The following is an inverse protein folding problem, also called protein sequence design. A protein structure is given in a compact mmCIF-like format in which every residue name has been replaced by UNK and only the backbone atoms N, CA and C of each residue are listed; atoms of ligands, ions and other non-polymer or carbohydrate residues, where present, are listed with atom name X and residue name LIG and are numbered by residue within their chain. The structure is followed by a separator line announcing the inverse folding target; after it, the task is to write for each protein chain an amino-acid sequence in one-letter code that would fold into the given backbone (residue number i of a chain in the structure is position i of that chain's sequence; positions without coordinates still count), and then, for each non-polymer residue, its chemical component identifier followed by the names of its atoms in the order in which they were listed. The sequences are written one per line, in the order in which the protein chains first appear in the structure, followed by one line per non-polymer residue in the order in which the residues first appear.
data_IF_270818367312
#
_entry.id   IF_270818367312
#
_cell.length_a   1.000
_cell.length_b   1.000
_cell.length_c   1.000
_cell.angle_alpha   90.00
_cell.angle_beta   90.00
_cell.angle_gamma   90.00
#
_symmetry.space_group_name_H-M   'P 1'
#
loop_
_entity.id
_entity.type
_entity.pdbx_description
1 polymer ?
#
# COMPACT_ATOMS: atom_id res chain seq x y z
N UNK A 1 -13.76 -11.38 -2.81
CA UNK A 1 -14.46 -9.94 -2.26
C UNK A 1 -14.94 -9.50 -3.24
N UNK A 2 -14.46 -9.71 -4.35
CA UNK A 2 -14.91 -8.91 -5.81
C UNK A 2 -16.70 -9.56 -5.61
N UNK A 3 -17.06 -10.52 -5.45
CA UNK A 3 -18.44 -11.10 -5.18
C UNK A 3 -19.35 -10.14 -4.46
N UNK A 4 -18.76 -10.01 -3.52
CA UNK A 4 -19.04 -8.88 -2.06
C UNK A 4 -19.68 -7.82 -2.74
N UNK A 5 -18.77 -6.83 -3.52
CA UNK A 5 -18.66 -5.65 -3.91
C UNK A 5 -19.83 -5.45 -5.07
N UNK A 6 -19.82 -6.47 -6.18
CA UNK A 6 -21.12 -6.70 -6.88
C UNK A 6 -22.49 -6.61 -6.49
N UNK A 7 -22.14 -7.52 -5.00
CA UNK A 7 -23.66 -7.60 -4.50
C UNK A 7 -24.16 -6.60 -3.81
N UNK A 8 -23.72 -5.92 -3.01
CA UNK A 8 -23.26 -4.06 -2.64
C UNK A 8 -23.71 -3.19 -3.55
N UNK A 9 -23.11 -3.33 -4.89
CA UNK A 9 -23.57 -2.09 -5.74
C UNK A 9 -24.98 -2.92 -6.45
N UNK A 10 -25.38 -3.50 -6.67
CA UNK A 10 -26.38 -4.41 -7.17
C UNK A 10 -27.64 -3.97 -6.19
N UNK A 11 -27.67 -3.83 -4.79
CA UNK A 11 -28.54 -3.34 -3.73
C UNK A 11 -28.40 -2.04 -3.75
N UNK A 12 -27.29 -1.53 -3.63
CA UNK A 12 -27.70 0.05 -3.66
C UNK A 12 -28.37 0.74 -5.04
N UNK A 13 -28.12 -0.26 -6.32
CA UNK A 13 -29.17 0.77 -7.22
C UNK A 13 -30.34 -0.04 -7.26
N UNK A 14 -31.21 -1.24 -6.74
CA UNK A 14 -32.04 -1.77 -6.18
C UNK A 14 -32.74 -0.47 -4.89
N UNK A 15 -31.81 0.01 -4.37
CA UNK A 15 -32.19 1.10 -3.11
C UNK A 15 -32.60 2.18 -4.10
N UNK A 16 -32.19 2.75 -4.68
CA UNK A 16 -32.57 3.93 -5.79
C UNK A 16 -33.83 3.59 -6.50
N UNK A 17 -33.80 3.17 -6.53
CA UNK A 17 -34.70 2.53 -7.92
C UNK A 17 -36.19 2.14 -7.19
N UNK A 18 -36.47 1.92 -6.16
CA UNK A 18 -37.59 1.74 -4.69
C UNK A 18 -37.93 2.76 -4.63
N UNK A 19 -39.44 2.80 -5.15
CA UNK A 19 -40.12 4.29 -4.09
C UNK A 19 -40.66 3.67 -3.07
N UNK A 20 -40.50 2.32 -2.13
CA UNK A 20 -41.23 2.11 -1.46
C UNK A 20 -40.43 2.49 0.01
N UNK A 21 -40.22 3.36 0.85
CA UNK A 21 -39.14 3.53 2.06
C UNK A 21 -39.40 2.16 3.21
N UNK A 22 -40.00 1.69 3.13
CA UNK A 22 -40.08 -0.01 4.16
C UNK A 22 -39.19 -0.97 3.49
N UNK A 23 -38.96 -1.07 2.05
CA UNK A 23 -38.64 -1.96 0.90
C UNK A 23 -37.00 -0.95 0.96
N UNK A 24 -36.47 -0.21 0.81
CA UNK A 24 -35.61 1.24 0.76
C UNK A 24 -34.66 0.40 2.37
N UNK A 25 -35.61 0.81 3.34
CA UNK A 25 -34.64 0.41 5.22
C UNK A 25 -34.59 -0.94 4.58
N UNK A 26 -35.14 -2.22 4.33
CA UNK A 26 -34.42 -3.28 4.21
C UNK A 26 -33.30 -3.69 3.19
N UNK A 27 -33.34 -3.03 2.36
CA UNK A 27 -32.39 -3.21 1.60
C UNK A 27 -30.95 -2.09 1.97
N UNK A 28 -31.13 -1.67 2.94
CA UNK A 28 -30.01 -0.63 3.14
C UNK A 28 -29.63 -1.50 4.20
N UNK A 29 -30.46 -2.13 5.07
CA UNK A 29 -30.04 -2.70 6.39
C UNK A 29 -28.71 -4.32 5.42
N UNK A 30 -29.41 -4.69 4.30
CA UNK A 30 -28.66 -5.74 3.60
C UNK A 30 -27.49 -5.24 3.20
N UNK A 31 -27.51 -3.89 2.49
CA UNK A 31 -26.33 -3.56 1.90
C UNK A 31 -25.02 -3.34 3.09
N UNK A 32 -25.48 -2.98 4.48
CA UNK A 32 -24.89 -2.83 5.35
C UNK A 32 -24.40 -4.26 5.95
N UNK A 33 -24.99 -5.22 6.14
CA UNK A 33 -24.44 -6.30 6.52
C UNK A 33 -23.32 -6.88 5.43
N UNK A 34 -23.81 -6.86 3.82
CA UNK A 34 -22.41 -6.98 3.18
C UNK A 34 -21.30 -6.07 3.18
N UNK A 35 -21.36 -5.21 3.44
CA UNK A 35 -20.19 -3.95 3.40
C UNK A 35 -19.32 -4.17 4.84
N UNK A 36 -20.12 -4.82 5.72
CA UNK A 36 -19.66 -5.20 7.29
C UNK A 36 -19.06 -6.21 6.99
N UNK A 37 -19.41 -7.20 6.26
CA UNK A 37 -18.27 -8.52 6.20
C UNK A 37 -17.42 -8.22 5.20
N UNK A 38 -17.75 -7.25 4.48
CA UNK A 38 -16.47 -6.62 3.83
C UNK A 38 -15.13 -6.42 4.56
N UNK A 39 -15.34 -5.38 5.58
CA UNK A 39 -14.60 -4.49 6.60
C UNK A 39 -14.08 -6.07 7.23
N UNK A 40 -14.77 -6.80 7.98
CA UNK A 40 -14.51 -7.62 8.58
C UNK A 40 -13.13 -8.63 7.91
N UNK A 41 -13.60 -8.80 6.87
CA UNK A 41 -12.63 -9.84 6.00
C UNK A 41 -11.25 -8.85 5.86
N UNK A 42 -11.34 -7.96 5.60
CA UNK A 42 -10.30 -6.60 5.10
C UNK A 42 -9.52 -6.68 6.54
N UNK A 43 -10.32 -6.62 8.03
CA UNK A 43 -9.82 -6.25 8.78
C UNK A 43 -9.02 -7.51 9.05
N UNK A 44 -9.68 -9.20 9.24
CA UNK A 44 -8.77 -9.85 9.81
C UNK A 44 -7.62 -10.48 8.41
N UNK A 45 -7.70 -9.77 7.57
CA UNK A 45 -6.53 -9.66 6.49
C UNK A 45 -5.08 -9.10 6.92
N UNK A 46 -5.59 -7.67 7.60
CA UNK A 46 -4.70 -6.92 7.74
C UNK A 46 -4.25 -7.70 9.31
N UNK A 47 -4.69 -8.11 10.23
CA UNK A 47 -4.00 -8.48 11.41
C UNK A 47 -3.35 -9.73 11.35
N UNK A 48 -3.84 -10.69 10.27
CA UNK A 48 -2.91 -11.71 9.82
C UNK A 48 -1.90 -11.93 9.43
N UNK A 49 -1.50 -10.45 8.12
CA UNK A 49 -0.73 -9.77 7.48
C UNK A 49 0.62 -9.17 8.95
N UNK A 50 -0.18 -8.26 9.56
CA UNK A 50 0.64 -7.70 10.70
C UNK A 50 1.08 -8.67 11.72
N UNK A 51 0.36 -9.49 12.00
CA UNK A 51 0.97 -11.02 12.86
C UNK A 51 2.39 -12.22 12.01
N UNK A 52 2.17 -11.98 10.79
CA UNK A 52 3.12 -11.97 10.04
C UNK A 52 4.27 -11.76 9.86
N UNK A 53 4.17 -10.22 9.41
CA UNK A 53 5.46 -9.80 9.76
C UNK A 53 6.65 -9.26 10.83
N UNK A 54 5.20 -9.06 11.75
CA UNK A 54 5.65 -9.09 13.36
C UNK A 54 6.62 -10.59 13.92
N UNK A 55 6.08 -11.54 13.13
CA UNK A 55 6.43 -12.97 13.72
C UNK A 55 8.05 -12.80 12.75
N UNK A 56 8.12 -12.49 11.86
CA UNK A 56 9.37 -12.75 10.97
C UNK A 56 10.42 -12.02 10.76
N UNK A 57 10.25 -10.65 11.05
CA UNK A 57 11.53 -9.21 10.62
C UNK A 57 10.84 -8.31 11.99
N UNK A 58 12.25 -8.03 12.45
CA UNK A 58 12.42 -6.81 13.39
C UNK A 58 12.28 -5.47 12.81
N UNK A 59 12.38 -5.11 11.84
CA UNK A 59 12.47 -3.99 10.74
C UNK A 59 11.51 -4.01 9.66
N UNK A 60 10.40 -3.52 9.76
CA UNK A 60 9.25 -3.31 8.26
C UNK A 60 9.92 -1.94 8.07
N UNK A 61 9.66 -1.94 6.59
CA UNK A 61 9.87 -1.35 5.95
C UNK A 61 8.66 -0.54 5.24
N UNK A 62 8.16 -0.15 5.06
CA UNK A 62 6.76 0.38 4.18
C UNK A 62 7.18 1.49 3.17
N UNK A 63 6.54 1.78 2.11
CA UNK A 63 6.14 2.56 0.95
C UNK A 63 5.31 3.59 1.64
N UNK A 64 5.42 4.86 1.35
CA UNK A 64 4.22 5.72 1.21
C UNK A 64 3.15 5.68 -0.03
N UNK A 65 2.63 4.86 0.25
CA UNK A 65 1.65 4.65 -1.30
C UNK A 65 0.77 6.47 -0.97
N UNK A 66 0.96 7.24 -2.05
CA UNK A 66 -0.15 8.55 -1.87
C UNK A 66 -1.36 8.00 -2.76
N UNK A 67 -2.59 7.20 -2.25
CA UNK A 67 -3.72 7.46 -2.41
C UNK A 67 -4.11 8.22 -3.05
N UNK A 68 -4.36 9.42 -3.32
CA UNK A 68 -5.10 10.52 -3.83
C UNK A 68 -4.60 10.88 -4.58
N UNK A 69 -3.21 10.68 -5.42
CA UNK A 69 -2.57 10.79 -6.83
C UNK A 69 -2.94 9.59 -7.17
N UNK A 70 -2.73 8.09 -6.43
CA UNK A 70 -3.10 7.42 -7.53
C UNK A 70 -4.93 7.16 -7.90
N UNK A 71 -5.46 7.63 -7.07
CA UNK A 71 -7.02 7.59 -7.25
C UNK A 71 -7.23 8.25 -8.63
N UNK A 72 -6.31 9.67 -8.76
CA UNK A 72 -7.11 11.02 -9.66
C UNK A 72 -5.81 10.78 -10.68
N UNK A 73 -5.54 9.30 -11.01
CA UNK A 73 -4.57 9.09 -12.21
C UNK A 73 -5.68 8.26 -13.37
N UNK A 74 -5.77 9.22 -14.47
CA UNK A 74 -6.98 8.75 -15.59
C UNK A 74 -6.44 7.87 -16.42
N UNK A 75 -4.82 6.66 -16.44
CA UNK A 75 -4.46 5.75 -17.05
C UNK A 75 -4.57 4.18 -16.45
N UNK A 76 -5.05 4.26 -15.14
CA UNK A 76 -4.96 2.95 -14.35
C UNK A 76 -6.73 2.64 -14.27
N UNK A 77 -6.00 1.00 -14.72
CA UNK A 77 -7.78 0.03 -14.89
C UNK A 77 -8.70 0.42 -13.54
N UNK A 78 -9.57 0.30 -13.84
CA UNK A 78 -11.01 0.68 -12.98
C UNK A 78 -10.95 -0.04 -11.89
N UNK A 79 -10.35 -1.45 -12.16
CA UNK A 79 -10.21 -2.43 -11.04
C UNK A 79 -8.68 -2.35 -10.54
N UNK A 80 -7.84 -2.24 -11.06
CA UNK A 80 -6.32 -1.83 -10.10
C UNK A 80 -7.34 -1.02 -8.77
N UNK A 81 -7.60 0.53 -9.22
CA UNK A 81 -8.14 1.46 -8.38
C UNK A 81 -9.35 1.00 -7.22
N UNK A 82 -9.95 0.00 -7.72
CA UNK A 82 -10.92 -0.79 -6.53
C UNK A 82 -10.18 -1.62 -5.89
N UNK A 83 -9.52 -2.62 -5.87
CA UNK A 83 -8.83 -3.61 -5.37
C UNK A 83 -7.94 -2.10 -4.28
N UNK A 84 -7.34 -1.26 -5.14
CA UNK A 84 -6.03 -0.70 -3.58
C UNK A 84 -7.85 0.33 -2.84
N UNK A 85 -8.44 0.67 -3.24
CA UNK A 85 -9.72 1.17 -2.03
C UNK A 85 -9.99 0.22 -1.13
N UNK A 86 -10.08 -0.86 -1.72
CA UNK A 86 -10.62 -2.01 -0.97
C UNK A 86 -9.69 -2.56 -0.10
N UNK A 87 -8.40 -2.47 -0.46
CA UNK A 87 -7.47 -2.97 0.87
C UNK A 87 -7.40 -2.06 2.01
N UNK A 88 -7.82 -1.12 1.60
CA UNK A 88 -7.66 -0.04 2.92
C UNK A 88 -6.24 0.26 3.42
N UNK A 89 -5.12 0.44 2.32
CA UNK A 89 -3.50 0.79 2.85
C UNK A 89 -2.95 1.32 3.91
N UNK A 90 -3.56 2.88 3.95
CA UNK A 90 -3.87 3.85 4.91
C UNK A 90 -3.89 2.86 6.26
N UNK A 91 -5.52 2.22 6.02
CA UNK A 91 -5.86 1.73 7.83
C UNK A 91 -4.61 0.82 8.27
N UNK A 92 -4.24 0.04 6.79
CA UNK A 92 -2.91 -1.55 7.37
C UNK A 92 -1.94 -0.33 8.21
N UNK A 93 -1.40 0.35 7.98
CA UNK A 93 -0.24 1.41 8.15
C UNK A 93 -0.49 2.01 9.36
N UNK A 94 -1.56 2.39 9.39
CA UNK A 94 -1.47 2.92 10.72
C UNK A 94 -2.12 1.49 11.81
N UNK A 95 -2.93 0.55 11.47
CA UNK A 95 -2.96 -0.77 12.48
C UNK A 95 -1.39 -1.16 12.68
N UNK A 96 -0.24 -1.22 11.59
CA UNK A 96 0.79 -1.64 12.09
C UNK A 96 1.45 -0.96 13.08
N UNK A 97 1.40 0.56 12.49
CA UNK A 97 1.93 0.98 13.43
C UNK A 97 1.50 1.29 15.06
N UNK A 98 0.25 1.35 15.02
CA UNK A 98 -0.70 0.98 16.60
C UNK A 98 0.01 -0.23 17.12
N UNK A 99 0.49 -1.39 16.89
CA UNK A 99 0.84 -2.66 17.03
C UNK A 99 2.07 -3.06 17.10
N UNK A 100 3.40 -1.78 16.38
CA UNK A 100 4.32 -1.82 16.87
C UNK A 100 4.82 -0.97 18.11
N UNK A 101 4.08 0.25 18.06
CA UNK A 101 4.02 0.68 19.09
C UNK A 101 4.39 0.87 20.45
N UNK A 102 3.35 -0.80 20.97
CA UNK A 102 3.78 -1.47 22.29
C UNK A 102 5.04 -3.12 21.87
N UNK A 103 5.60 -3.10 21.03
CA UNK A 103 6.42 -4.05 20.92
C UNK A 103 7.76 -3.24 20.38
N UNK A 104 9.04 -4.51 20.69
CA UNK A 104 10.10 -3.83 19.90
C UNK A 104 10.37 -4.11 18.79
N UNK A 105 9.60 -4.22 17.61
CA UNK A 105 9.65 -3.93 16.31
C UNK A 105 9.51 -2.75 15.95
N UNK A 106 10.34 -2.55 14.59
CA UNK A 106 10.52 -0.99 14.08
C UNK A 106 9.47 -1.12 13.03
N UNK A 107 8.93 0.02 12.59
CA UNK A 107 8.68 0.50 10.78
C UNK A 107 8.77 1.85 10.61
N UNK A 108 9.49 1.97 9.66
CA UNK A 108 9.87 3.11 8.92
C UNK A 108 9.08 2.83 7.88
N UNK A 109 8.65 4.62 7.86
CA UNK A 109 7.90 4.93 6.57
C UNK A 109 8.60 5.35 5.89
N UNK A 110 8.57 5.11 4.12
CA UNK A 110 9.67 5.49 3.11
C UNK A 110 9.09 6.15 1.88
N UNK A 111 9.41 6.97 1.23
CA UNK A 111 8.68 7.83 0.43
C UNK A 111 8.79 6.97 -0.96
N UNK A 112 7.36 6.41 -1.66
CA UNK A 112 7.45 5.53 -2.98
C UNK A 112 7.72 5.71 -4.07
N UNK A 113 8.52 6.97 -4.19
CA UNK A 113 8.80 8.09 -5.53
C UNK A 113 9.89 7.46 -6.50
N UNK A 114 9.48 6.88 -7.64
CA UNK A 114 10.00 6.41 -8.63
C UNK A 114 10.43 5.11 -8.28
N UNK A 115 9.99 4.57 -6.94
CA UNK A 115 10.20 2.73 -6.72
C UNK A 115 10.65 2.35 -7.74
N UNK A 116 9.16 2.23 -9.11
CA UNK A 116 8.69 1.32 -9.75
C UNK A 116 9.33 1.63 -11.30
N UNK A 117 9.93 3.21 -10.87
CA UNK A 117 10.57 3.61 -12.38
C UNK A 117 12.29 3.19 -12.68
N UNK A 118 13.14 3.17 -11.15
CA UNK A 118 14.00 2.97 -10.95
C UNK A 118 14.80 1.73 -11.04
N UNK A 119 15.94 1.43 -11.88
CA UNK A 119 16.58 -0.05 -11.80
C UNK A 119 17.49 0.00 -10.48
N UNK A 120 17.24 -0.91 -9.78
CA UNK A 120 17.54 -1.72 -8.35
C UNK A 120 18.97 -1.64 -8.39
N UNK A 121 19.85 -1.92 -10.15
CA UNK A 121 21.10 -2.68 -10.30
C UNK A 121 21.69 -1.47 -10.73
N UNK A 122 21.53 -0.62 -11.59
CA UNK A 122 22.27 0.55 -12.19
C UNK A 122 21.50 1.93 -12.27
N UNK A 123 20.63 2.22 -11.22
CA UNK A 123 20.01 3.70 -10.59
C UNK A 123 19.30 4.20 -12.02
N UNK A 124 19.25 3.63 -13.18
CA UNK A 124 18.73 4.45 -14.41
C UNK A 124 17.39 4.43 -14.60
N UNK A 125 16.58 5.44 -14.45
CA UNK A 125 15.50 5.78 -14.47
C UNK A 125 14.52 5.27 -15.65
N UNK A 126 13.85 5.07 -15.84
CA UNK A 126 12.91 4.79 -17.08
C UNK A 126 11.23 5.09 -16.74
N UNK A 127 11.25 6.38 -17.81
CA UNK A 127 10.53 7.11 -17.96
C UNK A 127 9.56 6.44 -18.29
N UNK A 128 9.19 5.11 -18.99
CA UNK A 128 8.23 4.66 -20.01
C UNK A 128 7.50 3.06 -19.09
N UNK A 129 6.97 3.78 -17.49
CA UNK A 129 6.84 2.03 -16.79
C UNK A 129 5.64 2.23 -17.43
N UNK A 130 5.17 1.25 -18.20
CA UNK A 130 3.68 0.75 -18.28
C UNK A 130 3.08 -0.66 -17.11
N UNK A 131 2.18 -1.33 -17.58
CA UNK A 131 1.78 -2.35 -16.34
C UNK A 131 2.45 -3.51 -16.65
N UNK A 132 3.05 -3.55 -17.25
CA UNK A 132 3.83 -4.90 -16.88
C UNK A 132 4.53 -5.93 -16.04
N UNK A 133 4.65 -6.55 -15.50
CA UNK A 133 4.76 -7.40 -14.28
C UNK A 133 6.05 -7.34 -14.15
N UNK A 134 6.85 -7.49 -15.31
CA UNK A 134 8.91 -7.60 -14.82
C UNK A 134 8.81 -6.39 -15.40
N UNK A 135 9.80 -5.76 -14.56
CA UNK A 135 10.49 -5.02 -14.64
C UNK A 135 12.23 -5.37 -15.31
N UNK A 136 12.41 -4.93 -16.36
CA UNK A 136 13.47 -5.09 -17.58
C UNK A 136 14.30 -3.70 -18.05
N UNK A 137 15.26 -3.51 -17.61
CA UNK A 137 16.39 -2.27 -17.73
C UNK A 137 17.08 -2.53 -19.03
N UNK A 138 17.02 -1.65 -20.08
CA UNK A 138 17.83 -1.82 -20.91
C UNK A 138 19.13 -0.99 -20.97
N UNK A 139 19.48 -1.03 -19.71
CA UNK A 139 21.21 -0.79 -19.63
C UNK A 139 21.85 -1.69 -18.83
N UNK A 140 21.36 -2.08 -18.18
CA UNK A 140 22.19 -3.16 -17.54
C UNK A 140 21.43 -4.70 -17.74
N UNK A 141 20.17 -5.27 -18.47
CA UNK A 141 19.82 -6.28 -18.72
C UNK A 141 19.21 -6.82 -17.58
N UNK A 142 19.39 -6.70 -15.86
CA UNK A 142 18.13 -6.92 -15.36
C UNK A 142 16.94 -6.83 -15.17
N UNK A 143 16.26 -8.10 -15.08
CA UNK A 143 15.25 -8.75 -15.72
C UNK A 143 14.35 -9.33 -13.89
N UNK A 144 13.72 -8.57 -12.99
CA UNK A 144 13.12 -9.03 -12.41
C UNK A 144 11.34 -8.67 -12.02
N UNK A 145 11.07 -9.39 -11.20
CA UNK A 145 9.35 -9.33 -10.43
C UNK A 145 9.15 -7.48 -10.67
N UNK A 146 8.43 -6.83 -11.10
CA UNK A 146 8.20 -5.52 -10.62
C UNK A 146 8.05 -5.14 -8.97
N UNK A 147 7.22 -5.68 -8.63
CA UNK A 147 7.16 -5.98 -7.09
C UNK A 147 8.21 -5.77 -6.15
N UNK A 148 8.88 -6.83 -6.32
CA UNK A 148 10.49 -6.81 -5.90
C UNK A 148 11.37 -5.69 -5.93
N UNK A 149 11.34 -5.55 -7.43
CA UNK A 149 12.18 -4.17 -7.53
C UNK A 149 11.91 -3.02 -6.71
N UNK A 150 10.49 -2.79 -6.71
CA UNK A 150 9.90 -1.73 -6.20
C UNK A 150 10.29 -1.39 -4.43
N UNK A 151 10.03 -2.98 -4.25
CA UNK A 151 10.50 -3.61 -2.45
C UNK A 151 12.30 -2.83 -2.45
N UNK A 152 12.83 -3.32 -2.93
CA UNK A 152 14.42 -3.41 -3.37
C UNK A 152 14.76 -1.50 -3.15
N UNK A 153 14.17 -0.93 -4.14
CA UNK A 153 14.24 0.39 -4.32
C UNK A 153 13.72 0.92 -2.51
N UNK A 154 12.59 0.77 -2.32
CA UNK A 154 12.32 1.44 -0.88
C UNK A 154 13.33 0.50 0.60
N UNK A 155 13.99 -0.41 0.25
CA UNK A 155 14.97 -0.54 1.12
C UNK A 155 16.27 0.00 1.05
N UNK A 156 16.49 0.21 -0.50
CA UNK A 156 17.94 0.80 -0.82
C UNK A 156 18.29 2.28 -0.09
N UNK A 157 16.73 2.95 -0.49
CA UNK A 157 16.47 4.78 0.23
C UNK A 157 16.82 4.45 1.46
N UNK A 158 15.88 3.61 1.92
CA UNK A 158 15.73 3.62 3.54
C UNK A 158 17.24 3.89 3.95
N UNK A 159 18.40 2.60 3.44
CA UNK A 159 19.57 2.59 3.82
C UNK A 159 20.67 3.29 3.78
N UNK A 160 19.86 4.31 2.67
CA UNK A 160 20.99 5.58 2.32
C UNK A 160 20.68 6.94 3.00
N UNK A 161 19.67 6.88 3.47
CA UNK A 161 19.09 7.92 4.33
C UNK A 161 19.69 7.68 5.56
N UNK A 162 19.38 6.48 6.26
CA UNK A 162 20.41 6.04 7.26
C UNK A 162 21.54 6.23 7.58
N UNK A 163 22.99 6.29 6.23
CA UNK A 163 23.87 6.24 6.28
C UNK A 163 24.42 8.10 6.22
N UNK A 164 23.46 9.09 5.62
CA UNK A 164 23.34 10.21 5.81
C UNK A 164 23.50 10.68 6.63
N UNK A 165 22.57 10.14 7.61
CA UNK A 165 21.69 10.63 9.14
C UNK A 165 23.20 10.32 9.95
N UNK A 166 23.68 9.20 9.85
CA UNK A 166 25.14 8.57 10.64
C UNK A 166 26.38 9.42 10.77
N UNK A 167 26.48 9.72 9.31
CA UNK A 167 27.26 10.34 9.00
C UNK A 167 27.19 11.94 9.18
N UNK A 168 26.15 12.58 9.19
CA UNK A 168 25.69 14.18 10.00
C UNK A 168 26.32 13.90 11.19
N UNK A 169 25.78 12.77 12.11
CA UNK A 169 26.05 12.93 13.16
C UNK A 169 27.39 12.74 13.74
N UNK A 170 27.93 11.98 13.33
CA UNK A 170 29.52 12.13 13.56
C UNK A 170 30.49 13.16 13.05
N UNK A 171 29.70 14.31 11.93
CA UNK A 171 30.42 15.84 11.85
C UNK A 171 30.20 16.20 12.81
N UNK A 172 29.44 16.66 13.49
CA UNK A 172 28.74 17.68 14.53
C UNK A 172 29.12 17.47 15.59
N UNK A 173 30.29 16.50 16.35
CA UNK A 173 31.32 16.71 17.26
C UNK A 173 32.87 17.31 17.44
N UNK A 174 32.83 18.16 16.79
CA UNK A 174 33.83 18.75 16.20
C UNK A 174 33.93 20.49 15.96
N UNK A 175 33.45 20.99 16.88
CA UNK A 175 33.77 22.23 17.16
C UNK A 175 32.87 22.53 18.78
N UNK A 176 33.86 22.40 19.29
CA UNK A 176 33.85 23.05 20.96
C UNK A 176 35.63 22.93 21.32
N UNK A 177 36.23 23.74 20.69
CA UNK A 177 37.86 23.60 21.55
C UNK A 177 37.97 25.39 21.30
#
# INVERSE_FOLDING_TARGET
MEKLRTKSYGILKAIKDSKDDKKKNNLGRACYRVNARAKDLVTDFHFKTIKFLMDNYDVIILGKINVQQLMSMKSQNKTNKDHFRFLSHFLFRQRLLMKTSITPHAVVIQDESYTTQTCVKCGVLKKDVGDAEVYKCSRCNLCMGRDISGASNILLRCASETHQEATRTSGRKRKTT
#
